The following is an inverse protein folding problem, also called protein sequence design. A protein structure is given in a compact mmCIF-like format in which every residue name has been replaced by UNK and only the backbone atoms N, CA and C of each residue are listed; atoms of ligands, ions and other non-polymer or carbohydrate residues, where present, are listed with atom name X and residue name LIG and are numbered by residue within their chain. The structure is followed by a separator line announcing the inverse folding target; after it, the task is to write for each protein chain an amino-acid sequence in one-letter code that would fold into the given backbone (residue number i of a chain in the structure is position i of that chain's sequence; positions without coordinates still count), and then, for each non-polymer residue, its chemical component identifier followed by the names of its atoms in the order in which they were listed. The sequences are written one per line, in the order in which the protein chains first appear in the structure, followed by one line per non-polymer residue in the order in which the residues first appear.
data_IF_439037677529
#
_entry.id   IF_439037677529
#
_cell.length_a   1.000
_cell.length_b   1.000
_cell.length_c   1.000
_cell.angle_alpha   90.00
_cell.angle_beta   90.00
_cell.angle_gamma   90.00
#
_symmetry.space_group_name_H-M   'P 1'
#
loop_
_entity.id
_entity.type
_entity.pdbx_description
1 polymer ?
#
# COMPACT_ATOMS: atom_id res chain seq x y z
N UNK A 1 -33.44 -1.34 16.48
CA UNK A 1 -33.31 -0.34 14.66
C UNK A 1 -32.45 0.00 14.26
N UNK A 2 -30.97 0.27 14.63
CA UNK A 2 -30.43 0.34 13.78
C UNK A 2 -28.84 -0.46 13.13
N UNK A 3 -29.42 -1.72 14.12
CA UNK A 3 -28.30 -2.42 13.61
C UNK A 3 -28.94 -4.26 12.69
N UNK A 4 -30.26 -3.61 12.57
CA UNK A 4 -31.08 -4.60 11.90
C UNK A 4 -30.53 -4.83 9.98
N UNK A 5 -30.88 -3.42 9.96
CA UNK A 5 -30.44 -3.30 8.47
C UNK A 5 -29.17 -3.56 8.12
N UNK A 6 -27.89 -3.71 8.97
CA UNK A 6 -26.31 -3.30 8.93
C UNK A 6 -26.16 -4.79 8.91
N UNK A 7 -26.95 -5.42 10.11
CA UNK A 7 -26.56 -6.86 10.15
C UNK A 7 -27.21 -7.75 8.34
N UNK A 8 -28.15 -7.37 7.38
CA UNK A 8 -28.06 -7.88 6.13
C UNK A 8 -27.55 -7.44 5.11
N UNK A 9 -26.56 -6.40 5.38
CA UNK A 9 -25.76 -5.32 4.47
C UNK A 9 -24.89 -7.47 4.23
N UNK A 10 -24.49 -7.21 2.84
CA UNK A 10 -23.29 -7.83 2.04
C UNK A 10 -21.52 -7.57 2.61
N UNK A 11 -21.16 -8.76 3.35
CA UNK A 11 -19.23 -8.00 3.72
C UNK A 11 -18.80 -7.61 2.46
N UNK A 12 -17.89 -6.53 2.56
CA UNK A 12 -17.38 -5.57 1.63
C UNK A 12 -16.39 -6.74 0.84
N UNK A 13 -15.91 -7.67 1.33
CA UNK A 13 -15.01 -8.96 0.92
C UNK A 13 -16.08 -9.41 -0.12
N UNK A 14 -17.63 -9.58 -0.12
CA UNK A 14 -18.13 -10.25 -1.28
C UNK A 14 -18.62 -9.47 -2.25
N UNK A 15 -18.46 -7.87 -2.40
CA UNK A 15 -18.92 -6.89 -2.65
C UNK A 15 -17.67 -6.34 -3.78
N UNK A 16 -16.36 -7.07 -3.42
CA UNK A 16 -14.78 -6.40 -4.13
C UNK A 16 -14.93 -7.57 -4.68
N UNK A 17 -15.06 -9.03 -4.62
CA UNK A 17 -14.89 -9.70 -5.55
C UNK A 17 -16.21 -10.21 -7.21
N UNK A 18 -17.06 -9.53 -6.18
CA UNK A 18 -18.28 -9.13 -7.48
C UNK A 18 -18.14 -8.09 -8.37
N UNK A 19 -17.00 -7.27 -7.86
CA UNK A 19 -17.25 -6.06 -8.72
C UNK A 19 -15.58 -5.64 -8.95
N UNK A 20 -15.16 -6.92 -9.72
CA UNK A 20 -13.61 -7.14 -10.33
C UNK A 20 -12.91 -5.92 -11.38
N UNK A 21 -14.07 -5.40 -11.76
CA UNK A 21 -13.22 -4.36 -12.67
C UNK A 21 -14.07 -2.48 -12.37
N UNK A 22 -13.51 -1.17 -12.81
CA UNK A 22 -14.07 -0.27 -12.88
C UNK A 22 -15.37 -0.09 -13.74
N UNK A 23 -16.41 -0.33 -12.71
CA UNK A 23 -17.52 0.10 -13.12
C UNK A 23 -18.73 0.79 -12.31
N UNK A 24 -19.73 0.58 -12.56
CA UNK A 24 -20.90 1.44 -11.83
C UNK A 24 -20.62 1.26 -10.37
N UNK A 25 -20.53 0.22 -10.13
CA UNK A 25 -20.55 -0.02 -8.51
C UNK A 25 -18.94 1.09 -7.97
N UNK A 26 -18.48 1.03 -8.36
CA UNK A 26 -16.83 1.97 -7.93
C UNK A 26 -17.17 3.64 -8.20
N UNK A 27 -17.80 3.93 -9.99
CA UNK A 27 -17.92 5.41 -9.71
C UNK A 27 -18.81 5.91 -8.99
N UNK A 28 -19.78 5.15 -8.55
CA UNK A 28 -20.81 5.81 -7.90
C UNK A 28 -20.15 5.86 -6.19
N UNK A 29 -18.83 5.73 -6.17
CA UNK A 29 -18.77 5.63 -4.83
C UNK A 29 -17.59 6.89 -4.59
N UNK A 30 -17.00 6.48 -5.73
CA UNK A 30 -15.64 7.69 -5.66
C UNK A 30 -16.10 9.06 -6.37
N UNK A 31 -16.20 10.58 -5.96
CA UNK A 31 -16.47 11.28 -6.52
C UNK A 31 -15.09 12.16 -6.84
N UNK A 32 -15.36 13.17 -8.67
CA UNK A 32 -14.19 12.78 -9.17
C UNK A 32 -13.69 14.23 -8.68
N UNK A 33 -12.37 14.45 -8.30
CA UNK A 33 -11.33 15.01 -7.45
C UNK A 33 -11.62 16.71 -7.75
N UNK A 34 -11.81 17.11 -9.46
CA UNK A 34 -11.85 17.83 -9.69
C UNK A 34 -13.24 19.01 -9.41
N UNK A 35 -14.05 18.28 -8.82
CA UNK A 35 -15.50 18.51 -8.11
C UNK A 35 -15.65 19.45 -7.18
N UNK A 36 -14.33 18.97 -5.84
CA UNK A 36 -13.84 19.70 -4.59
C UNK A 36 -13.78 20.98 -5.22
N UNK A 37 -14.47 22.09 -4.70
CA UNK A 37 -13.99 23.20 -4.79
C UNK A 37 -14.13 23.74 -3.15
N UNK A 38 -13.98 23.39 -2.34
CA UNK A 38 -14.63 23.60 -1.23
C UNK A 38 -12.85 24.01 -0.61
N UNK A 39 -12.04 24.82 0.74
CA UNK A 39 -10.84 24.89 1.03
C UNK A 39 -10.50 23.47 1.70
N UNK A 40 -9.98 22.79 1.10
CA UNK A 40 -9.45 21.82 1.86
C UNK A 40 -7.77 21.66 2.34
N UNK A 41 -7.92 20.94 3.99
CA UNK A 41 -6.49 20.66 4.87
C UNK A 41 -6.49 19.22 4.73
N UNK A 42 -5.26 18.74 3.88
CA UNK A 42 -5.02 17.35 3.97
C UNK A 42 -3.48 16.84 5.07
N UNK A 43 -4.19 16.03 5.82
CA UNK A 43 -2.79 15.52 6.25
C UNK A 43 -2.35 14.21 5.69
N UNK A 44 -1.59 13.68 5.29
CA UNK A 44 -1.22 12.35 4.89
C UNK A 44 0.41 11.69 5.28
N UNK A 45 0.36 10.21 5.64
CA UNK A 45 1.69 9.81 5.76
C UNK A 45 2.43 8.89 4.58
N UNK A 46 3.38 8.82 4.43
CA UNK A 46 4.16 8.35 3.61
C UNK A 46 4.42 6.78 3.87
N UNK A 47 3.65 6.10 4.91
CA UNK A 47 3.91 4.54 5.34
C UNK A 47 1.91 4.14 5.20
N UNK A 48 1.31 5.32 5.28
CA UNK A 48 -0.30 4.89 4.90
C UNK A 48 -0.65 4.23 3.19
N UNK A 49 -1.27 3.80 3.33
CA UNK A 49 -2.31 3.04 2.09
C UNK A 49 -2.74 3.82 1.45
N UNK A 50 -3.29 5.44 2.07
CA UNK A 50 -3.99 6.16 1.47
C UNK A 50 -2.82 7.33 0.82
N UNK A 51 -2.10 7.43 0.44
CA UNK A 51 -0.50 8.42 0.57
C UNK A 51 -0.85 9.01 -0.86
N UNK A 52 -1.51 8.58 -1.86
CA UNK A 52 -1.41 8.94 -3.42
C UNK A 52 -2.72 9.64 -3.47
N UNK A 53 -3.36 9.78 -2.11
CA UNK A 53 -4.42 10.63 -2.27
C UNK A 53 -4.66 12.74 -2.91
N UNK A 54 -3.06 12.41 -1.43
CA UNK A 54 -2.57 13.96 -1.26
C UNK A 54 -1.74 14.40 -2.61
N UNK A 55 -1.26 13.66 -3.29
CA UNK A 55 -1.09 14.57 -4.51
C UNK A 55 -1.88 14.58 -5.73
N UNK A 56 -2.80 13.91 -5.55
CA UNK A 56 -3.70 13.28 -6.87
C UNK A 56 -4.85 14.84 -6.13
N UNK A 57 -5.28 15.01 -5.22
CA UNK A 57 -5.96 16.02 -4.50
C UNK A 57 -5.04 17.58 -4.97
N UNK A 58 -3.36 17.70 -4.69
CA UNK A 58 -2.96 19.12 -5.03
C UNK A 58 -3.25 19.07 -6.08
N UNK A 59 -3.03 18.07 -7.41
CA UNK A 59 -2.91 18.20 -8.95
C UNK A 59 -4.45 18.44 -9.56
N UNK A 60 -5.72 18.03 -8.78
CA UNK A 60 -7.12 18.24 -9.60
C UNK A 60 -8.17 18.74 -8.74
N UNK A 61 -8.26 19.10 -7.29
CA UNK A 61 -9.10 19.84 -7.00
C UNK A 61 -8.86 21.10 -7.19
N UNK A 62 -10.23 21.46 -7.45
CA UNK A 62 -10.47 23.24 -7.92
C UNK A 62 -10.54 24.19 -7.17
N UNK A 63 -10.40 23.61 -6.00
CA UNK A 63 -10.19 24.71 -4.56
C UNK A 63 -8.81 24.83 -3.89
N UNK A 64 -8.81 25.90 -2.74
CA UNK A 64 -7.78 25.62 -2.15
C UNK A 64 -7.28 24.62 -1.34
N UNK A 65 -6.29 23.78 -1.69
CA UNK A 65 -5.60 22.92 -1.31
C UNK A 65 -4.31 23.15 -0.74
N UNK A 66 -4.55 22.41 0.81
CA UNK A 66 -3.00 22.64 1.67
C UNK A 66 -2.97 21.04 1.92
N UNK A 67 -1.47 20.69 2.16
CA UNK A 67 -1.30 19.23 2.93
C UNK A 67 0.05 19.28 3.46
N UNK A 68 0.21 18.34 4.27
CA UNK A 68 1.24 18.10 5.42
C UNK A 68 1.43 16.64 5.28
N UNK A 69 2.62 16.10 4.62
CA UNK A 69 2.86 14.92 4.34
C UNK A 69 3.86 14.51 5.14
N UNK A 70 3.75 13.34 6.43
CA UNK A 70 5.48 12.89 7.04
C UNK A 70 5.63 11.78 7.04
N UNK A 71 6.27 10.83 7.49
CA UNK A 71 6.69 9.24 7.37
C UNK A 71 5.65 8.71 8.78
N UNK A 72 4.61 9.04 8.32
CA UNK A 72 3.23 8.23 9.08
C UNK A 72 2.68 7.48 8.71
N UNK A 73 2.41 6.17 9.70
CA UNK A 73 1.39 5.23 9.01
C UNK A 73 -0.09 5.98 9.07
N UNK A 74 -1.09 5.00 9.16
CA UNK A 74 -2.71 5.80 9.23
C UNK A 74 -2.74 5.82 10.65
N UNK A 75 -2.33 6.66 11.16
CA UNK A 75 -2.34 7.72 12.35
C UNK A 75 -1.98 8.91 12.46
N UNK A 76 -2.69 10.06 12.85
CA UNK A 76 -2.66 11.03 13.38
C UNK A 76 -1.53 11.76 13.83
N UNK A 77 -0.35 12.74 13.39
CA UNK A 77 1.23 12.93 13.20
C UNK A 77 1.12 13.17 14.66
N UNK A 78 0.35 13.64 15.52
CA UNK A 78 0.54 13.95 17.38
C UNK A 78 0.94 12.79 18.11
N UNK A 79 0.42 11.30 17.23
CA UNK A 79 0.60 10.55 18.39
C UNK A 79 0.92 9.15 17.23
N UNK A 80 2.22 9.82 16.37
CA UNK A 80 1.99 8.68 15.13
C UNK A 80 3.68 7.80 15.33
N UNK A 81 3.87 6.70 15.25
CA UNK A 81 4.94 5.65 15.10
C UNK A 81 5.17 5.35 13.74
N UNK A 82 6.15 5.27 12.89
CA UNK A 82 7.43 6.19 13.55
C UNK A 82 6.92 7.97 13.24
N UNK A 83 7.91 8.46 14.15
CA UNK A 83 8.09 9.97 14.07
C UNK A 83 8.53 10.64 12.81
N UNK A 84 8.85 11.67 12.62
CA UNK A 84 8.78 12.61 13.32
C UNK A 84 7.17 13.26 14.53
N UNK A 85 7.55 13.47 15.54
CA UNK A 85 5.43 13.97 15.48
C UNK A 85 5.51 15.18 15.66
N UNK A 86 4.10 15.70 15.52
CA UNK A 86 4.01 17.19 15.14
C UNK A 86 3.07 17.43 15.96
N UNK A 87 2.61 19.13 16.10
CA UNK A 87 1.31 19.32 16.58
C UNK A 87 0.55 19.94 14.86
N UNK A 88 0.07 19.21 15.01
CA UNK A 88 -0.64 19.53 13.73
C UNK A 88 -2.13 20.35 13.81
N UNK A 89 -2.42 20.00 15.04
CA UNK A 89 -3.94 20.84 15.53
C UNK A 89 -4.06 22.41 15.47
N UNK A 90 -2.93 22.59 15.51
CA UNK A 90 -2.58 24.21 15.01
C UNK A 90 -2.70 24.66 13.56
N UNK A 91 -2.52 23.97 13.04
CA UNK A 91 -2.57 24.19 11.71
C UNK A 91 -3.86 23.86 11.42
N UNK A 92 -4.35 23.48 11.80
CA UNK A 92 -5.75 22.59 11.01
C UNK A 92 -6.92 23.89 11.82
N UNK A 93 -6.41 24.34 13.08
CA UNK A 93 -7.03 25.60 14.12
C UNK A 93 -6.74 27.05 12.98
N UNK A 94 -5.40 27.40 12.34
CA UNK A 94 -5.50 28.00 11.67
C UNK A 94 -5.91 28.26 10.70
N UNK A 95 -6.15 26.80 9.73
CA UNK A 95 -7.22 26.56 8.52
C UNK A 95 -8.52 27.24 8.48
N UNK A 96 -9.37 26.36 9.79
CA UNK A 96 -10.61 26.76 9.67
C UNK A 96 -11.13 28.23 10.35
N UNK A 97 -10.00 28.63 11.07
CA UNK A 97 -10.40 30.48 11.56
C UNK A 97 -10.11 31.05 10.31
N UNK A 98 -9.55 30.71 9.10
CA UNK A 98 -9.49 31.41 8.19
C UNK A 98 -11.15 31.49 7.07
N UNK A 99 -11.03 30.01 6.47
CA UNK A 99 -12.19 29.39 6.26
C UNK A 99 -13.62 29.69 6.30
N UNK A 100 -13.65 29.71 7.65
CA UNK A 100 -14.92 29.39 8.60
C UNK A 100 -15.39 30.96 9.05
N UNK A 101 -14.37 31.70 10.07
CA UNK A 101 -14.38 32.51 10.56
C UNK A 101 -13.96 34.14 10.01
N UNK A 102 -13.50 33.55 8.74
CA UNK A 102 -12.97 35.03 8.17
C UNK A 102 -11.91 35.63 8.13
N UNK A 103 -10.99 34.97 9.13
CA UNK A 103 -10.03 35.58 9.89
C UNK A 103 -8.68 35.62 8.97
N UNK A 104 -8.00 36.57 9.00
CA UNK A 104 -6.59 36.34 7.92
C UNK A 104 -5.50 35.85 9.39
N UNK A 105 -5.45 34.51 8.73
CA UNK A 105 -4.18 33.52 9.66
C UNK A 105 -2.83 33.11 9.09
N UNK A 106 -3.35 33.82 7.72
CA UNK A 106 -1.97 33.97 7.02
C UNK A 106 -1.81 32.38 5.97
N UNK A 107 -3.06 31.83 6.09
CA UNK A 107 -3.26 30.11 5.57
C UNK A 107 -2.86 30.42 4.09
N UNK A 108 -3.46 31.46 3.32
CA UNK A 108 -3.41 31.65 2.04
C UNK A 108 -1.79 31.82 1.33
N UNK A 109 -1.20 32.17 2.56
CA UNK A 109 0.40 32.53 2.36
C UNK A 109 1.76 31.32 2.37
N UNK A 110 0.91 30.25 3.04
CA UNK A 110 1.25 28.90 3.22
C UNK A 110 2.10 28.22 2.04
N UNK A 111 2.60 27.02 1.69
CA UNK A 111 2.83 26.28 1.06
C UNK A 111 2.10 25.34 0.83
N UNK A 112 1.67 25.07 -0.74
CA UNK A 112 0.89 24.20 -0.88
C UNK A 112 1.44 22.49 -0.59
N UNK A 113 2.40 22.45 -0.20
CA UNK A 113 2.61 21.15 0.44
C UNK A 113 4.13 21.14 1.23
N UNK A 114 3.87 20.85 2.23
CA UNK A 114 4.91 20.64 3.49
C UNK A 114 5.29 18.74 3.38
N UNK A 115 6.26 18.65 3.17
CA UNK A 115 6.54 16.84 2.87
C UNK A 115 7.58 16.63 3.81
N UNK A 116 8.01 15.70 4.37
CA UNK A 116 9.27 15.36 5.00
C UNK A 116 9.62 14.37 3.82
N UNK A 117 10.97 14.92 3.55
CA UNK A 117 12.07 14.00 3.01
C UNK A 117 13.02 13.14 3.99
N UNK A 118 12.25 11.83 3.55
CA UNK A 118 12.76 10.74 4.68
C UNK A 118 14.67 10.01 3.83
N UNK A 119 15.38 10.42 5.07
CA UNK A 119 16.65 9.96 4.70
C UNK A 119 16.81 8.56 4.84
N UNK A 120 18.17 7.68 4.15
CA UNK A 120 18.01 6.44 5.14
C UNK A 120 18.43 5.94 5.87
N UNK A 121 17.22 4.77 6.18
CA UNK A 121 17.77 3.89 7.70
C UNK A 121 17.79 2.25 7.17
N UNK A 122 18.32 1.62 8.00
CA UNK A 122 18.47 -0.09 8.16
C UNK A 122 16.69 -0.12 8.05
N UNK A 123 16.30 -1.36 7.34
CA UNK A 123 14.73 -2.05 7.76
C UNK A 123 14.39 -2.55 9.19
N UNK A 124 14.15 -1.70 9.79
CA UNK A 124 13.61 -2.21 11.24
C UNK A 124 11.79 -1.31 11.31
N UNK A 125 11.01 -3.06 11.50
CA UNK A 125 9.99 -3.01 11.31
C UNK A 125 9.23 -1.98 13.01
N UNK A 126 10.32 -2.06 13.98
CA UNK A 126 10.14 -1.13 14.95
C UNK A 126 10.69 0.46 15.00
N UNK A 127 10.54 0.99 13.91
CA UNK A 127 11.83 2.26 13.71
C UNK A 127 10.39 3.42 14.29
N UNK A 128 11.09 3.80 15.62
CA UNK A 128 10.25 4.76 16.16
C UNK A 128 10.38 6.67 15.74
N UNK A 129 11.74 6.53 14.77
CA UNK A 129 11.51 8.31 14.24
C UNK A 129 12.40 7.76 12.97
N UNK A 130 11.61 8.19 11.81
CA UNK A 130 12.39 8.12 10.52
C UNK A 130 13.22 9.40 10.66
N UNK A 131 14.69 9.04 9.90
CA UNK A 131 15.60 10.74 9.69
C UNK A 131 15.12 11.02 8.72
N UNK A 132 15.03 12.85 8.43
CA UNK A 132 15.18 12.88 7.60
C UNK A 132 15.00 14.76 7.53
N UNK A 133 14.09 14.89 6.21
CA UNK A 133 13.75 16.72 7.46
C UNK A 133 12.21 17.20 6.09
N UNK A 134 12.26 18.36 6.82
CA UNK A 134 11.02 18.87 6.00
C UNK A 134 11.06 19.57 4.72
N UNK A 135 10.32 19.50 3.88
CA UNK A 135 10.61 20.17 3.24
C UNK A 135 9.37 21.17 2.06
N UNK A 136 9.24 21.93 1.79
CA UNK A 136 7.88 23.00 1.31
C UNK A 136 8.15 22.93 -0.35
N UNK A 137 6.83 22.66 -0.72
CA UNK A 137 6.82 23.27 -2.18
C UNK A 137 5.49 24.20 -2.20
N UNK A 138 5.35 25.27 -3.07
CA UNK A 138 4.65 26.19 -3.04
C UNK A 138 3.54 26.15 -4.49
N UNK A 139 4.15 24.74 -5.27
CA UNK A 139 3.44 24.29 -6.43
C UNK A 139 3.33 22.77 -6.44
N UNK A 140 2.82 22.10 -6.66
CA UNK A 140 2.78 20.71 -6.82
C UNK A 140 2.43 20.43 -8.64
N UNK A 141 3.26 19.13 -9.33
CA UNK A 141 4.41 18.73 -8.76
C UNK A 141 5.45 19.98 -8.78
N UNK A 142 6.64 19.55 -8.22
CA UNK A 142 7.78 20.71 -7.66
C UNK A 142 8.36 21.41 -8.96
N UNK A 143 8.37 22.21 -8.91
CA UNK A 143 8.96 23.22 -10.54
C UNK A 143 10.41 22.42 -10.30
N UNK A 144 11.09 22.13 -9.91
CA UNK A 144 12.52 22.20 -9.87
C UNK A 144 12.92 20.62 -10.28
N UNK A 145 11.36 19.62 -10.03
CA UNK A 145 11.48 18.22 -10.57
C UNK A 145 11.97 18.06 -12.29
N UNK A 146 12.83 17.45 -11.91
CA UNK A 146 13.26 16.43 -13.30
C UNK A 146 13.26 14.87 -13.38
N UNK A 147 12.54 14.09 -14.51
CA UNK A 147 12.91 12.75 -14.70
C UNK A 147 14.37 12.32 -14.99
N UNK A 148 14.81 11.39 -13.68
CA UNK A 148 15.71 10.58 -14.32
C UNK A 148 15.37 9.40 -14.87
N UNK A 149 16.13 8.46 -16.37
CA UNK A 149 15.96 7.52 -16.74
C UNK A 149 17.36 6.28 -16.82
N UNK A 150 16.32 5.38 -15.74
CA UNK A 150 17.41 4.48 -15.89
C UNK A 150 17.45 2.93 -16.67
N UNK A 151 17.66 2.39 -17.58
CA UNK A 151 17.58 1.25 -18.02
C UNK A 151 17.96 0.00 -17.30
N UNK A 152 17.09 -1.27 -17.49
CA UNK A 152 17.62 -2.29 -17.24
C UNK A 152 18.72 -2.68 -18.01
N UNK A 153 19.58 -3.16 -17.05
CA UNK A 153 21.07 -3.94 -18.46
C UNK A 153 20.70 -5.59 -18.26
N UNK A 154 21.82 -6.35 -19.22
CA UNK A 154 21.90 -7.52 -19.08
C UNK A 154 22.52 -8.37 -17.87
N UNK A 155 23.59 -7.28 -17.42
CA UNK A 155 23.92 -7.92 -16.01
C UNK A 155 23.55 -7.14 -15.05
N UNK A 156 21.81 -7.46 -14.96
CA UNK A 156 21.86 -6.84 -13.78
C UNK A 156 21.91 -5.34 -13.59
N UNK A 157 22.81 -4.52 -14.06
CA UNK A 157 22.54 -2.78 -13.93
C UNK A 157 21.44 -2.33 -13.99
N UNK A 158 21.70 -1.29 -13.57
CA UNK A 158 20.84 0.40 -14.10
C UNK A 158 21.73 1.15 -14.62
N UNK A 159 21.61 1.91 -15.59
CA UNK A 159 22.29 2.82 -15.85
C UNK A 159 21.66 3.85 -17.18
N UNK A 160 22.00 4.91 -16.96
CA UNK A 160 21.52 6.38 -18.15
C UNK A 160 21.43 5.36 -19.80
N UNK A 161 21.97 4.70 -19.92
CA UNK A 161 22.31 4.13 -21.69
C UNK A 161 21.45 3.31 -21.56
N UNK A 162 20.83 3.07 -22.94
CA UNK A 162 20.30 2.21 -23.32
C UNK A 162 20.51 0.84 -23.05
N UNK A 163 20.17 -0.25 -23.05
CA UNK A 163 20.61 -1.67 -22.95
C UNK A 163 20.96 -1.81 -24.22
N UNK A 164 21.88 -2.92 -24.43
CA UNK A 164 21.57 -4.31 -25.74
C UNK A 164 20.24 -5.26 -25.64
N UNK A 165 19.92 -5.77 -26.64
CA UNK A 165 18.96 -5.96 -26.83
C UNK A 165 19.40 -7.92 -25.76
N UNK A 166 18.54 -8.00 -24.94
CA UNK A 166 18.65 -9.38 -24.12
C UNK A 166 16.86 -9.23 -23.78
N UNK A 167 16.60 -10.67 -23.07
CA UNK A 167 15.13 -11.29 -22.29
C UNK A 167 15.97 -11.97 -21.14
N UNK A 168 15.43 -11.21 -19.68
CA UNK A 168 15.20 -11.90 -18.76
C UNK A 168 13.95 -12.62 -18.48
N UNK A 169 14.03 -13.80 -17.55
CA UNK A 169 12.96 -14.22 -17.72
C UNK A 169 12.36 -14.85 -16.06
N UNK A 170 11.35 -14.67 -15.66
CA UNK A 170 11.07 -15.08 -14.09
C UNK A 170 10.01 -16.38 -14.35
N UNK A 171 10.24 -17.43 -13.04
CA UNK A 171 9.51 -18.18 -13.09
C UNK A 171 8.51 -17.79 -11.88
N UNK A 172 7.44 -18.22 -12.61
CA UNK A 172 5.85 -17.64 -11.11
C UNK A 172 6.18 -18.91 -9.98
N UNK A 173 6.36 -18.15 -9.19
CA UNK A 173 6.09 -18.98 -7.81
C UNK A 173 4.69 -18.41 -6.74
N UNK A 174 3.75 -18.80 -6.64
CA UNK A 174 2.70 -17.76 -6.31
C UNK A 174 2.89 -17.40 -4.55
N UNK A 175 3.28 -18.15 -3.68
CA UNK A 175 3.34 -18.06 -2.44
C UNK A 175 4.62 -16.73 -2.16
N UNK A 176 5.30 -16.23 -3.38
CA UNK A 176 6.51 -15.45 -2.76
C UNK A 176 5.64 -13.96 -2.82
N UNK A 177 6.26 -13.11 -1.74
CA UNK A 177 5.76 -11.28 -1.28
C UNK A 177 5.52 -11.13 0.08
N UNK A 178 5.58 -12.20 1.39
CA UNK A 178 5.28 -11.82 2.53
C UNK A 178 5.96 -11.23 2.93
N UNK A 179 7.49 -11.09 2.80
CA UNK A 179 8.59 -9.94 3.32
C UNK A 179 8.35 -8.72 2.64
N UNK A 180 7.63 -9.15 1.46
CA UNK A 180 7.11 -7.50 0.75
C UNK A 180 6.31 -6.42 1.22
N UNK A 181 5.68 -7.28 2.34
CA UNK A 181 4.64 -6.48 3.19
C UNK A 181 3.01 -6.19 2.37
N UNK A 182 2.46 -5.01 2.58
CA UNK A 182 0.94 -5.08 2.16
C UNK A 182 1.07 -3.45 1.38
N UNK A 183 1.43 -2.63 1.83
CA UNK A 183 1.16 -1.30 1.30
C UNK A 183 2.55 -0.77 0.32
N UNK A 184 3.75 -1.38 -0.07
CA UNK A 184 4.99 -0.88 -0.68
C UNK A 184 5.12 0.30 0.71
N UNK A 185 4.92 0.87 1.83
CA UNK A 185 4.99 1.70 2.40
C UNK A 185 5.12 1.32 3.96
N UNK A 186 4.86 0.39 4.29
CA UNK A 186 4.84 -0.47 5.68
C UNK A 186 7.09 -0.14 6.04
N UNK A 187 7.32 0.10 7.79
CA UNK A 187 8.73 -0.50 8.12
C UNK A 187 8.14 -2.11 7.97
N UNK A 188 9.29 -2.35 6.81
CA UNK A 188 9.29 -3.79 6.86
C UNK A 188 11.03 -4.16 7.17
N UNK A 189 10.91 -5.50 7.79
CA UNK A 189 11.81 -6.23 7.47
C UNK A 189 13.47 -6.28 6.75
N UNK A 190 13.91 -7.43 6.45
CA UNK A 190 14.86 -7.17 5.37
C UNK A 190 13.60 -7.69 3.73
N UNK A 191 14.13 -7.51 2.91
CA UNK A 191 13.15 -7.07 1.81
C UNK A 191 13.57 -8.61 0.81
N UNK A 192 14.82 -9.38 1.24
CA UNK A 192 16.21 -10.14 0.49
C UNK A 192 15.52 -11.45 -0.18
N UNK A 193 14.55 -11.84 0.92
CA UNK A 193 14.05 -13.09 0.58
C UNK A 193 13.22 -13.30 -0.37
N UNK A 194 12.03 -11.90 -0.63
CA UNK A 194 11.66 -12.13 -1.85
C UNK A 194 12.22 -11.11 -3.20
N UNK A 195 13.29 -10.36 -2.69
CA UNK A 195 13.98 -10.01 -4.24
C UNK A 195 14.86 -11.97 -5.09
N UNK A 196 15.29 -12.63 -3.85
CA UNK A 196 15.95 -13.73 -4.60
C UNK A 196 14.85 -14.73 -5.58
N UNK A 197 13.62 -14.46 -5.43
CA UNK A 197 12.74 -14.46 -6.65
C UNK A 197 12.29 -13.89 -6.99
N UNK A 198 13.02 -12.61 -7.59
CA UNK A 198 12.86 -11.40 -8.33
C UNK A 198 13.89 -11.00 -9.26
N UNK A 199 13.51 -10.22 -10.83
CA UNK A 199 14.46 -9.53 -11.11
C UNK A 199 14.49 -8.66 -10.81
N UNK A 200 16.19 -8.83 -10.00
CA UNK A 200 16.72 -7.62 -9.39
C UNK A 200 17.85 -6.59 -10.23
N UNK A 201 18.06 -5.66 -10.62
CA UNK A 201 19.03 -4.54 -10.78
C UNK A 201 18.87 -3.08 -9.64
N UNK A 202 20.21 -3.18 -9.99
CA UNK A 202 21.34 -2.75 -9.05
C UNK A 202 21.79 -1.54 -10.18
N UNK A 203 21.93 -0.04 -9.76
CA UNK A 203 22.91 1.34 -10.09
C UNK A 203 24.08 0.73 -9.61
N UNK A 204 24.95 1.26 -10.51
CA UNK A 204 26.36 2.01 -9.76
C UNK A 204 26.24 2.21 -8.51
N UNK A 205 27.52 2.75 -7.76
CA UNK A 205 27.22 3.77 -5.95
C UNK A 205 27.04 4.58 -6.50
N UNK A 206 26.42 5.84 -6.43
CA UNK A 206 25.60 7.15 -6.62
C UNK A 206 26.90 7.89 -6.26
N UNK A 207 27.34 8.95 -7.10
CA UNK A 207 28.57 9.57 -6.53
C UNK A 207 28.03 10.50 -5.62
N UNK A 208 26.59 11.04 -5.63
CA UNK A 208 26.61 11.99 -4.99
C UNK A 208 25.06 11.52 -4.44
N UNK A 209 24.63 12.40 -3.25
CA UNK A 209 23.11 12.48 -2.75
C UNK A 209 21.90 12.35 -4.07
N UNK A 210 21.06 11.36 -3.63
CA UNK A 210 20.49 12.14 -4.94
C UNK A 210 18.79 11.44 -4.30
N UNK A 211 18.41 12.90 -4.93
CA UNK A 211 16.71 12.92 -4.02
C UNK A 211 15.74 12.60 -4.71
N UNK A 212 14.80 12.46 -4.38
CA UNK A 212 13.37 11.89 -5.24
C UNK A 212 12.20 12.58 -4.27
N UNK A 213 11.25 13.02 -5.39
CA UNK A 213 9.95 13.71 -4.98
C UNK A 213 8.99 13.06 -6.01
N UNK A 214 7.83 12.23 -5.78
CA UNK A 214 7.23 11.90 -6.64
C UNK A 214 6.88 10.59 -6.82
N UNK A 215 5.92 10.34 -7.92
CA UNK A 215 5.51 8.36 -7.94
C UNK A 215 7.22 8.51 -9.06
N UNK A 216 7.88 7.33 -8.61
CA UNK A 216 8.32 6.39 -9.86
C UNK A 216 7.49 5.44 -10.75
N UNK A 217 8.02 5.61 -12.09
CA UNK A 217 7.50 4.53 -13.19
C UNK A 217 8.41 3.47 -13.81
N UNK A 218 7.68 2.19 -13.30
CA UNK A 218 8.28 1.37 -14.45
C UNK A 218 7.61 0.97 -15.47
N UNK A 219 8.44 1.27 -16.51
CA UNK A 219 8.44 1.14 -17.56
C UNK A 219 8.91 0.13 -18.42
N UNK A 220 7.79 -1.08 -18.59
CA UNK A 220 8.33 -2.58 -18.47
C UNK A 220 7.84 -3.18 -20.15
N UNK A 221 8.60 -3.45 -20.88
CA UNK A 221 8.91 -4.43 -22.27
C UNK A 221 8.52 -5.88 -21.80
N UNK A 222 7.02 -6.35 -21.19
CA UNK A 222 6.83 -7.70 -20.50
C UNK A 222 5.37 -8.60 -21.22
N UNK A 223 6.00 -9.83 -20.96
CA UNK A 223 5.45 -10.93 -21.59
C UNK A 223 5.10 -12.42 -20.58
N UNK A 224 3.97 -13.20 -20.77
CA UNK A 224 4.03 -13.87 -20.27
C UNK A 224 3.69 -15.37 -20.67
N UNK A 225 3.61 -16.28 -20.54
CA UNK A 225 3.50 -17.41 -21.33
C UNK A 225 1.92 -17.80 -21.29
N UNK A 226 0.97 -17.25 -20.12
CA UNK A 226 -0.19 -17.48 -19.28
C UNK A 226 -0.87 -16.12 -19.94
N UNK A 227 -2.27 -16.20 -20.44
CA UNK A 227 -3.27 -15.26 -20.62
C UNK A 227 -3.41 -14.50 -19.34
N UNK A 228 -3.03 -14.87 -18.30
CA UNK A 228 -3.30 -13.70 -17.02
C UNK A 228 -1.98 -13.72 -16.32
N UNK A 229 -1.33 -12.75 -15.82
CA UNK A 229 -0.40 -12.65 -15.31
C UNK A 229 0.09 -10.94 -14.53
N UNK A 230 0.38 -10.74 -13.47
CA UNK A 230 0.80 -9.81 -12.47
C UNK A 230 2.13 -8.76 -12.51
N UNK A 231 2.71 -7.92 -12.14
CA UNK A 231 3.73 -7.42 -12.72
C UNK A 231 3.79 -6.42 -11.73
N UNK A 232 4.78 -6.96 -10.53
CA UNK A 232 5.04 -5.87 -9.51
C UNK A 232 6.40 -5.23 -9.76
N UNK A 233 6.75 -3.80 -9.52
CA UNK A 233 7.64 -3.08 -9.75
C UNK A 233 7.65 -2.54 -7.94
N UNK A 234 9.32 -2.75 -7.40
CA UNK A 234 9.36 -2.00 -6.28
C UNK A 234 10.82 -1.29 -6.06
N UNK A 235 11.13 -0.32 -5.48
CA UNK A 235 11.99 0.58 -5.48
C UNK A 235 12.79 0.53 -3.94
N UNK A 236 13.90 0.35 -4.11
CA UNK A 236 14.38 0.08 -2.54
C UNK A 236 15.98 1.11 -2.91
N UNK A 237 16.47 1.20 -1.60
CA UNK A 237 17.90 1.68 -1.70
C UNK A 237 19.22 0.87 -0.95
N UNK A 238 19.57 0.87 -1.73
CA UNK A 238 21.36 -0.53 -1.14
C UNK A 238 22.24 0.51 -0.85
N UNK A 239 22.35 0.22 0.85
CA UNK A 239 23.53 0.49 1.18
C UNK A 239 25.14 -0.28 1.28
N UNK A 240 26.05 0.24 1.11
CA UNK A 240 27.79 0.09 0.72
C UNK A 240 27.55 -1.54 1.76
N UNK A 241 27.38 -2.03 2.61
CA UNK A 241 27.19 -3.24 3.47
C UNK A 241 26.34 -3.78 2.78
N UNK A 242 25.22 -3.87 1.77
CA UNK A 242 24.45 -4.87 1.59
C UNK A 242 23.17 -4.67 2.17
N UNK A 243 22.92 -4.05 3.01
CA UNK A 243 21.46 -3.52 3.82
C UNK A 243 20.39 -2.86 2.78
N UNK A 244 19.15 -3.74 2.53
CA UNK A 244 18.32 -3.22 1.74
C UNK A 244 17.05 -2.73 2.08
N UNK A 245 16.85 -1.23 1.92
CA UNK A 245 15.21 -0.95 2.45
C UNK A 245 14.57 -0.43 1.37
N UNK A 246 13.26 -0.99 1.33
CA UNK A 246 12.47 -0.66 0.36
C UNK A 246 11.91 0.80 0.26
N UNK A 247 11.46 1.39 -0.26
CA UNK A 247 11.02 2.70 -0.17
C UNK A 247 9.63 2.52 -0.82
N UNK A 248 9.45 2.17 -1.99
CA UNK A 248 7.71 2.39 -2.64
C UNK A 248 7.24 0.72 -3.86
N UNK A 249 6.27 0.76 -3.70
CA UNK A 249 6.49 0.03 -4.89
C UNK A 249 4.78 0.18 -5.82
N UNK A 250 4.50 -0.39 -6.89
CA UNK A 250 3.31 -0.91 -7.07
C UNK A 250 3.43 -2.03 -8.10
N UNK A 251 1.81 -2.69 -7.92
CA UNK A 251 1.60 -3.39 -8.96
C UNK A 251 0.75 -3.25 -10.53
N UNK A 252 0.75 -4.30 -11.42
CA UNK A 252 -0.19 -3.96 -12.19
C UNK A 252 -1.06 -5.52 -12.90
N UNK A 253 -2.18 -5.69 -12.89
CA UNK A 253 -2.58 -6.63 -13.68
C UNK A 253 -2.57 -6.38 -14.81
N UNK A 254 -1.77 -7.45 -15.77
CA UNK A 254 -2.01 -7.38 -17.38
C UNK A 254 -3.19 -7.22 -18.06
N UNK A 255 -4.15 -8.15 -17.15
CA UNK A 255 -5.09 -7.60 -18.20
C UNK A 255 -5.86 -6.23 -18.01
N UNK A 256 -5.60 -5.72 -16.99
CA UNK A 256 -5.78 -3.93 -17.13
C UNK A 256 -5.17 -2.82 -17.76
N UNK A 257 -3.93 -3.37 -17.95
CA UNK A 257 -3.02 -2.88 -18.90
C UNK A 257 -3.26 -1.33 -19.70
N UNK A 258 -4.59 -1.59 -20.51
CA UNK A 258 -5.18 -0.61 -21.43
C UNK A 258 -6.17 -0.39 -20.50
N UNK A 259 -7.12 -0.76 -19.83
CA UNK A 259 -8.58 -0.39 -19.26
C UNK A 259 -8.64 -1.21 -17.92
N UNK A 260 -8.66 -0.28 -16.93
CA UNK A 260 -9.78 -1.12 -15.91
C UNK A 260 -11.17 -1.37 -15.76
N UNK A 261 -11.45 -0.80 -17.27
CA UNK A 261 -12.63 -0.83 -16.87
C UNK A 261 -13.07 -2.25 -17.92
N UNK A 262 -12.80 -2.60 -18.98
CA UNK A 262 -12.16 -3.47 -20.25
C UNK A 262 -11.29 -4.41 -20.47
N UNK A 263 -10.93 -5.40 -19.04
CA UNK A 263 -9.62 -5.75 -18.80
C UNK A 263 -9.55 -6.36 -20.16
N UNK A 264 -8.30 -7.10 -20.83
CA UNK A 264 -8.55 -8.26 -21.57
C UNK A 264 -7.04 -8.86 -21.20
N UNK A 265 -7.50 -10.48 -21.59
CA UNK A 265 -6.04 -11.42 -21.35
C UNK A 265 -5.34 -10.95 -22.36
N UNK A 266 -4.03 -11.41 -21.81
CA UNK A 266 -2.63 -11.60 -22.23
C UNK A 266 -3.07 -12.64 -23.83
N UNK A 267 -2.15 -12.42 -24.70
CA UNK A 267 -1.49 -13.37 -25.49
C UNK A 267 -0.51 -13.84 -24.93
N UNK A 268 -0.41 -15.17 -24.82
CA UNK A 268 0.75 -15.93 -24.68
C UNK A 268 2.10 -15.40 -25.13
N UNK A 269 2.97 -15.10 -24.64
CA UNK A 269 4.55 -14.77 -25.25
C UNK A 269 4.17 -13.71 -26.00
N UNK A 270 3.45 -12.71 -26.06
CA UNK A 270 3.29 -11.35 -26.77
C UNK A 270 3.76 -10.51 -26.21
N UNK A 271 4.78 -9.34 -26.64
CA UNK A 271 5.17 -8.33 -25.51
C UNK A 271 4.36 -7.34 -25.27
N UNK A 272 4.13 -6.67 -24.28
CA UNK A 272 3.56 -5.25 -23.92
C UNK A 272 3.83 -4.74 -23.52
N UNK A 273 3.72 -3.04 -23.84
CA UNK A 273 4.50 -2.12 -22.94
C UNK A 273 3.51 -1.84 -21.77
N UNK A 274 3.96 -1.73 -20.84
CA UNK A 274 3.32 -1.62 -19.23
C UNK A 274 3.91 -0.50 -19.09
N UNK A 275 3.45 0.54 -18.03
CA UNK A 275 3.52 1.29 -17.26
C UNK A 275 2.72 1.37 -15.61
N UNK A 276 3.84 1.17 -14.98
CA UNK A 276 3.66 0.41 -13.39
C UNK A 276 3.79 1.75 -12.49
N UNK A 277 3.11 3.05 -12.45
CA UNK A 277 3.24 4.08 -11.64
C UNK A 277 3.16 3.54 -9.85
N UNK A 278 4.02 4.03 -9.71
CA UNK A 278 4.54 3.49 -8.16
C UNK A 278 3.82 4.53 -7.06
N UNK A 279 3.79 3.82 -5.97
CA UNK A 279 3.14 5.64 -5.03
C UNK A 279 3.69 6.40 -4.82
N UNK A 280 3.37 7.30 -4.19
CA UNK A 280 4.35 8.38 -3.36
C UNK A 280 5.51 8.28 -2.90
N UNK A 281 6.60 8.36 -3.48
CA UNK A 281 7.52 8.68 -2.23
C UNK A 281 8.29 9.80 -2.24
N UNK A 282 8.95 9.80 -1.36
CA UNK A 282 10.09 11.02 -0.67
C UNK A 282 11.10 10.27 -0.02
N UNK A 283 12.80 10.18 -0.77
CA UNK A 283 13.12 9.91 -0.08
C UNK A 283 14.77 10.47 -0.73
N UNK A 284 16.01 10.42 -0.16
CA UNK A 284 16.92 10.66 -0.20
C UNK A 284 18.15 9.27 -0.30
N UNK A 285 18.73 9.30 -1.35
CA UNK A 285 19.59 8.37 -1.40
C UNK A 285 21.27 8.50 -1.04
N UNK A 286 21.74 8.20 0.12
CA UNK A 286 23.05 9.03 0.16
C UNK A 286 24.01 8.18 -1.22
N UNK A 287 25.17 9.27 -0.90
CA UNK A 287 26.09 9.20 -1.75
C UNK A 287 26.44 7.64 -1.25
N UNK A 288 27.10 6.68 -2.25
CA UNK A 288 28.12 5.51 -1.95
C UNK A 288 26.59 4.64 -2.08
N UNK A 289 25.57 4.65 -2.07
CA UNK A 289 24.44 4.07 -2.05
C UNK A 289 24.20 3.47 -3.42
N UNK A 290 22.92 2.80 -3.82
CA UNK A 290 22.33 2.02 -4.83
C UNK A 290 21.29 1.93 -5.16
N UNK A 291 20.56 2.93 -6.06
CA UNK A 291 19.08 2.44 -6.45
C UNK A 291 18.76 0.95 -7.36
N UNK A 292 17.55 0.51 -6.50
CA UNK A 292 17.30 -1.29 -6.84
C UNK A 292 16.17 -0.78 -7.43
N UNK A 293 16.02 -1.52 -8.55
CA UNK A 293 14.57 -2.23 -9.04
C UNK A 293 14.25 -3.42 -8.99
N UNK A 294 13.03 -4.12 -8.18
CA UNK A 294 12.97 -5.36 -8.27
C UNK A 294 11.49 -5.53 -9.18
N UNK A 295 11.67 -6.41 -10.20
CA UNK A 295 10.28 -6.81 -10.93
C UNK A 295 9.87 -8.21 -10.17
N UNK A 296 8.91 -8.47 -9.79
CA UNK A 296 7.98 -9.24 -9.74
C UNK A 296 6.61 -9.77 -10.44
N UNK A 297 6.68 -11.01 -10.16
CA UNK A 297 5.63 -11.99 -10.57
C UNK A 297 4.29 -12.48 -9.49
N UNK A 298 4.85 -12.52 -8.27
CA UNK A 298 3.58 -12.41 -7.38
C UNK A 298 4.31 -11.64 -5.97
N UNK A 299 2.83 -10.97 -5.07
CA UNK A 299 3.12 -10.19 -4.12
C UNK A 299 1.59 -11.34 -3.39
N UNK A 300 2.08 -11.90 -2.89
CA UNK A 300 0.84 -12.86 -2.11
C UNK A 300 2.05 -12.76 -0.44
N UNK A 301 1.15 -12.36 0.59
CA UNK A 301 -0.99 -12.85 0.01
C UNK A 301 -1.70 -11.65 -0.10
N UNK A 302 -0.87 -10.44 -0.68
CA UNK A 302 -1.60 -9.10 -0.46
C UNK A 302 -2.86 -9.18 -1.39
N UNK A 303 -1.65 -10.10 -2.58
CA UNK A 303 -2.78 -10.14 -3.75
C UNK A 303 -2.85 -11.63 -4.33
N UNK A 304 -3.93 -12.01 -4.47
CA UNK A 304 -4.53 -13.51 -4.63
C UNK A 304 -3.59 -14.22 -6.18
N UNK A 305 -3.00 -15.18 -6.16
CA UNK A 305 -2.28 -16.35 -7.23
C UNK A 305 -3.29 -15.86 -8.14
N UNK A 306 -2.47 -15.48 -9.71
CA UNK A 306 -2.67 -15.60 -10.72
C UNK A 306 -3.38 -17.24 -10.83
N UNK A 307 -4.18 -18.01 -11.75
CA UNK A 307 -4.26 -18.92 -12.12
C UNK A 307 -3.76 -20.00 -12.64
N UNK A 308 -2.60 -20.07 -13.02
CA UNK A 308 -1.49 -20.58 -14.14
C UNK A 308 -0.37 -20.38 -13.69
N UNK A 309 0.08 -21.31 -13.64
CA UNK A 309 1.68 -21.84 -13.83
C UNK A 309 2.10 -21.01 -15.23
N UNK A 310 3.25 -20.00 -14.88
CA UNK A 310 3.77 -19.88 -15.79
C UNK A 310 4.83 -18.95 -15.67
N UNK A 311 5.90 -18.51 -16.72
CA UNK A 311 7.09 -17.51 -17.09
C UNK A 311 6.93 -16.44 -17.48
N UNK A 312 7.02 -15.30 -16.68
CA UNK A 312 7.16 -14.24 -17.33
C UNK A 312 8.65 -13.70 -17.83
N UNK A 313 8.58 -12.37 -18.90
CA UNK A 313 9.65 -12.17 -19.24
C UNK A 313 9.71 -10.28 -19.63
N UNK A 314 11.24 -10.22 -19.51
CA UNK A 314 11.31 -8.63 -19.97
C UNK A 314 11.97 -8.52 -20.95
N UNK A 315 11.97 -7.93 -21.45
CA UNK A 315 12.57 -7.42 -23.17
C UNK A 315 13.81 -6.19 -22.66
N UNK A 316 14.49 -6.33 -22.51
CA UNK A 316 16.21 -4.92 -22.65
C UNK A 316 16.39 -4.67 -24.09
N UNK A 317 16.43 -3.65 -24.20
CA UNK A 317 17.68 -3.15 -25.16
C UNK A 317 16.57 -2.04 -25.86
N UNK A 318 17.23 -1.44 -26.32
CA UNK A 318 16.83 -0.07 -27.20
C UNK A 318 16.26 1.26 -26.87
N UNK A 319 15.70 2.52 -27.35
CA UNK A 319 15.04 3.11 -26.22
C UNK A 319 13.80 3.16 -25.62
N UNK A 320 12.99 1.79 -26.24
CA UNK A 320 11.96 1.52 -25.63
C UNK A 320 12.23 0.20 -24.41
N UNK A 321 13.17 -0.27 -24.51
CA UNK A 321 13.85 -1.25 -23.54
C UNK A 321 13.10 -0.80 -21.93
N UNK A 322 13.01 -1.90 -21.41
CA UNK A 322 12.63 -1.96 -19.92
C UNK A 322 13.41 -0.62 -18.89
N UNK A 323 13.13 -0.23 -17.96
CA UNK A 323 13.04 1.16 -17.55
C UNK A 323 12.90 1.47 -16.50
N UNK A 324 13.15 2.40 -15.37
CA UNK A 324 12.16 2.83 -14.56
C UNK A 324 12.77 4.39 -14.54
N UNK A 325 11.76 4.69 -14.23
CA UNK A 325 11.74 6.94 -14.38
C UNK A 325 11.45 7.25 -12.76
N UNK A 326 12.94 7.84 -12.31
CA UNK A 326 12.72 8.54 -11.24
C UNK A 326 12.47 10.07 -10.80
N UNK A 327 11.60 10.69 -10.46
CA UNK A 327 11.02 12.11 -9.95
C UNK A 327 12.34 12.51 -9.39
N UNK A 328 13.69 13.57 -9.92
CA UNK A 328 14.57 13.70 -9.48
C UNK A 328 13.83 15.17 -8.87
N UNK A 329 14.36 15.50 -7.64
CA UNK A 329 14.23 16.81 -7.17
C UNK A 329 15.52 17.41 -6.38
N UNK A 330 16.06 18.73 -6.59
CA UNK A 330 17.21 18.74 -5.53
C UNK A 330 17.32 18.63 -4.04
N UNK A 331 18.20 18.50 -3.27
CA UNK A 331 18.36 17.90 -2.63
C UNK A 331 18.04 18.48 -1.34
N UNK A 332 18.22 19.72 -1.19
CA UNK A 332 17.52 21.10 -0.35
C UNK A 332 16.21 21.45 -0.76
N UNK A 333 14.72 21.86 -0.24
CA UNK A 333 13.97 22.69 -0.48
C UNK A 333 14.24 23.89 0.39
N UNK A 334 12.93 24.85 -0.16
CA UNK A 334 12.75 26.21 0.63
C UNK A 334 13.07 25.47 2.23
N UNK A 335 12.78 26.53 2.95
CA UNK A 335 12.85 26.49 4.74
C UNK A 335 11.92 26.50 4.83
N UNK A 336 11.36 25.16 5.78
CA UNK A 336 9.99 24.99 6.16
C UNK A 336 9.56 25.67 7.87
N UNK A 337 8.91 26.29 8.12
CA UNK A 337 8.49 26.96 9.62
C UNK A 337 8.90 25.41 10.34
N UNK A 338 9.33 25.43 11.08
CA UNK A 338 9.79 24.50 12.42
C UNK A 338 8.03 24.20 12.87
N UNK A 339 7.93 22.70 12.93
CA UNK A 339 6.23 22.41 13.70
C UNK A 339 6.94 21.87 15.30
N UNK A 340 5.99 22.49 16.50
CA UNK A 340 5.77 22.91 17.52
C UNK A 340 6.01 20.73 18.17
N UNK A 341 6.51 20.32 18.97
CA UNK A 341 6.36 18.98 19.05
C UNK A 341 5.11 18.73 19.63
N UNK A 342 4.23 17.84 19.94
CA UNK A 342 3.02 17.56 20.39
C UNK A 342 2.44 17.81 21.25
N UNK A 343 1.47 19.08 21.72
CA UNK A 343 0.99 19.10 23.17
C UNK A 343 0.61 17.84 24.00
N UNK A 344 0.82 17.53 25.41
CA UNK A 344 0.54 16.58 25.71
C UNK A 344 -1.63 16.30 25.57
N UNK A 345 -1.84 15.32 24.86
CA UNK A 345 -3.34 15.06 24.94
C UNK A 345 -3.63 14.71 26.42
N UNK A 346 -4.44 15.32 26.88
CA UNK A 346 -5.51 15.66 28.06
C UNK A 346 -5.68 13.38 28.06
N UNK A 347 -4.64 13.00 28.57
CA UNK A 347 -5.15 11.23 28.82
C UNK A 347 -6.79 11.48 29.26
N UNK A 348 -7.48 10.73 28.35
CA UNK A 348 -8.85 10.86 29.19
C UNK A 348 -8.90 9.86 29.67
N UNK A 349 -8.70 9.91 31.45
CA UNK A 349 -8.62 9.06 32.47
C UNK A 349 -9.69 7.82 32.05
N UNK A 350 -11.16 8.21 31.39
CA UNK A 350 -12.29 7.57 31.20
C UNK A 350 -11.88 6.23 30.31
N UNK A 351 -10.89 6.22 29.12
CA UNK A 351 -10.61 5.26 28.32
C UNK A 351 -8.87 4.91 28.33
N UNK A 352 -9.21 3.37 28.53
CA UNK A 352 -8.18 2.64 28.40
C UNK A 352 -7.97 1.71 26.98
N UNK A 353 -6.91 1.44 26.20
CA UNK A 353 -7.16 0.45 25.11
C UNK A 353 -5.89 0.01 25.32
N UNK A 354 -5.86 -1.42 25.14
CA UNK A 354 -4.75 -2.45 25.09
C UNK A 354 -4.58 -2.79 23.77
N UNK A 355 -3.66 -3.47 23.23
CA UNK A 355 -3.87 -3.99 22.02
C UNK A 355 -2.50 -4.22 20.96
N UNK A 356 -3.00 -5.28 20.06
CA UNK A 356 -1.58 -5.33 19.15
C UNK A 356 -1.90 -3.90 17.82
N UNK A 357 -1.07 -2.72 17.51
CA UNK A 357 -0.97 -2.33 16.66
C UNK A 357 -1.10 -2.88 15.32
N UNK A 358 -2.24 -2.47 14.34
CA UNK A 358 -1.69 -2.68 12.87
C UNK A 358 -0.28 -2.95 12.58
N UNK A 359 0.47 -3.62 11.97
CA UNK A 359 -0.20 -5.12 11.22
C UNK A 359 -0.58 -6.17 11.98
N UNK A 360 -0.61 -6.42 13.45
CA UNK A 360 -0.60 -7.53 13.89
C UNK A 360 0.81 -8.27 13.92
N UNK A 361 0.50 -9.92 14.55
CA UNK A 361 1.18 -10.80 14.77
C UNK A 361 1.19 -11.54 13.38
N UNK A 362 2.89 -11.82 12.55
CA UNK A 362 2.46 -12.94 11.05
C UNK A 362 3.23 -14.27 11.48
N UNK A 363 2.80 -15.02 11.16
CA UNK A 363 3.82 -16.51 11.40
C UNK A 363 3.92 -17.28 9.66
N UNK A 364 4.90 -17.41 9.34
CA UNK A 364 4.55 -18.30 7.97
C UNK A 364 5.46 -19.32 8.06
N UNK A 365 4.38 -20.61 7.84
CA UNK A 365 5.05 -21.96 7.56
C UNK A 365 5.20 -22.74 6.01
N UNK A 366 6.05 -22.77 6.04
CA UNK A 366 6.72 -23.57 4.85
C UNK A 366 6.90 -24.95 4.70
N UNK A 367 6.08 -25.92 3.53
CA UNK A 367 6.10 -26.93 3.39
C UNK A 367 6.66 -27.20 2.39
N UNK A 368 7.78 -27.26 1.75
CA UNK A 368 8.31 -28.04 0.73
C UNK A 368 8.26 -28.89 0.35
N UNK A 369 7.73 -29.78 1.21
CA UNK A 369 7.63 -31.32 0.50
C UNK A 369 6.40 -31.16 -0.41
N UNK A 370 5.40 -30.46 -0.16
CA UNK A 370 3.74 -30.17 -0.80
C UNK A 370 3.97 -28.81 -1.36
N UNK A 371 5.01 -28.31 -1.39
CA UNK A 371 5.14 -26.80 -2.00
C UNK A 371 3.60 -25.89 -1.16
N UNK A 372 3.63 -26.06 -0.17
CA UNK A 372 2.33 -24.77 0.37
C UNK A 372 3.29 -24.09 1.18
N UNK A 373 2.85 -22.63 1.28
CA UNK A 373 3.10 -21.89 2.13
C UNK A 373 1.62 -21.38 2.88
N UNK A 374 1.64 -21.49 3.89
CA UNK A 374 0.49 -20.96 5.21
C UNK A 374 1.08 -19.98 5.45
N UNK A 375 -0.07 -18.83 5.53
CA UNK A 375 0.41 -17.43 6.27
C UNK A 375 -0.54 -17.33 7.51
N UNK A 376 -0.67 -16.82 8.56
CA UNK A 376 -1.00 -16.72 10.01
C UNK A 376 -0.86 -15.28 10.28
N UNK A 377 -2.13 -14.59 10.42
CA UNK A 377 -2.08 -13.24 10.74
C UNK A 377 -3.04 -13.49 12.08
N UNK A 378 -2.64 -12.72 13.40
CA UNK A 378 -3.46 -12.67 14.33
C UNK A 378 -3.51 -10.94 14.76
N UNK A 379 -4.88 -10.78 15.19
CA UNK A 379 -4.92 -9.15 16.17
C UNK A 379 -5.71 -9.27 16.94
N UNK A 380 -5.65 -8.47 17.98
CA UNK A 380 -6.69 -8.52 19.23
C UNK A 380 -6.19 -6.66 19.61
N UNK A 381 -7.43 -6.32 20.23
CA UNK A 381 -7.77 -4.75 20.53
C UNK A 381 -8.54 -5.29 21.53
N UNK A 382 -8.16 -4.22 22.55
CA UNK A 382 -9.54 -4.17 23.86
C UNK A 382 -9.27 -2.44 24.20
N UNK A 383 -10.78 -2.04 25.14
CA UNK A 383 -10.57 -0.79 25.23
C UNK A 383 -11.79 -0.76 26.31
N UNK A 384 -11.90 0.13 27.35
CA UNK A 384 -12.71 0.33 28.49
C UNK A 384 -12.81 1.43 28.22
N UNK A 385 -14.61 2.04 27.95
CA UNK A 385 -15.00 3.39 27.96
C UNK A 385 -16.11 3.89 28.90
N UNK A 386 -16.92 4.23 29.33
CA UNK A 386 -17.84 4.80 30.09
C UNK A 386 -19.17 4.54 30.16
N UNK A 387 -19.32 3.19 28.67
CA UNK A 387 -20.08 2.80 28.53
C UNK A 387 -19.87 1.48 28.39
N UNK A 388 -18.84 0.66 28.77
CA UNK A 388 -18.56 -0.51 28.61
C UNK A 388 -17.03 -0.80 28.26
N UNK A 389 -16.63 -2.43 28.17
CA UNK A 389 -15.92 -2.85 28.00
C UNK A 389 -15.90 -3.37 26.01
N UNK A 390 -14.83 -2.91 25.36
CA UNK A 390 -14.65 -3.90 24.10
C UNK A 390 -14.07 -4.50 23.83
N UNK A 391 -13.55 -5.82 23.35
CA UNK A 391 -12.71 -6.67 22.93
C UNK A 391 -12.89 -7.49 21.63
N UNK A 392 -11.70 -6.88 20.40
CA UNK A 392 -11.73 -7.46 19.29
C UNK A 392 -10.76 -8.35 19.31
N UNK A 393 -10.68 -9.47 18.27
CA UNK A 393 -10.26 -10.57 17.88
C UNK A 393 -10.31 -10.96 16.32
N UNK A 394 -8.94 -10.96 15.68
CA UNK A 394 -9.02 -11.23 14.07
C UNK A 394 -8.16 -12.50 14.50
N UNK A 395 -8.27 -13.32 13.42
CA UNK A 395 -7.63 -14.96 12.95
C UNK A 395 -7.56 -15.17 11.17
N UNK A 396 -6.44 -14.48 10.58
CA UNK A 396 -6.60 -14.85 8.95
C UNK A 396 -5.57 -16.25 9.10
N UNK A 397 -5.95 -17.09 7.66
CA UNK A 397 -4.85 -17.50 7.13
C UNK A 397 -5.15 -18.14 5.93
N UNK A 398 -4.00 -17.86 5.41
CA UNK A 398 -3.84 -17.68 4.19
C UNK A 398 -2.81 -19.08 3.42
N UNK A 399 -3.55 -19.48 2.65
CA UNK A 399 -2.80 -20.51 1.82
C UNK A 399 -3.07 -20.55 0.80
N UNK A 400 -1.31 -20.66 0.06
CA UNK A 400 -1.00 -20.97 -1.23
C UNK A 400 -0.09 -22.34 -1.85
N UNK A 401 -0.61 -23.06 -2.86
CA UNK A 401 0.35 -23.65 -3.61
C UNK A 401 1.07 -23.41 -4.56
N UNK A 402 2.03 -23.69 -4.26
CA UNK A 402 3.07 -23.25 -5.59
C UNK A 402 3.46 -24.27 -6.74
N UNK A 403 2.76 -25.31 -6.25
CA UNK A 403 2.32 -26.43 -8.11
C UNK A 403 1.26 -26.29 -8.34
N UNK A 404 0.62 -25.75 -7.48
CA UNK A 404 -1.26 -25.60 -7.92
C UNK A 404 -1.46 -23.91 -7.87
N UNK A 405 -1.18 -23.15 -8.58
CA UNK A 405 -1.50 -21.75 -8.48
C UNK A 405 -2.91 -21.24 -8.33
N UNK A 406 -4.01 -21.97 -8.86
CA UNK A 406 -5.17 -22.13 -9.58
C UNK A 406 -5.86 -21.85 -7.45
N UNK A 407 -5.03 -22.92 -6.96
CA UNK A 407 -5.67 -23.47 -5.52
C UNK A 407 -5.19 -22.37 -4.45
N UNK A 408 -6.06 -21.72 -3.94
CA UNK A 408 -5.80 -20.91 -2.56
C UNK A 408 -6.80 -20.45 -1.59
N UNK A 409 -6.61 -20.33 -0.62
CA UNK A 409 -7.51 -20.25 0.40
C UNK A 409 -7.72 -18.86 1.17
N UNK A 410 -8.03 -18.01 1.89
CA UNK A 410 -8.12 -17.39 2.62
C UNK A 410 -9.59 -17.87 3.86
N UNK A 411 -9.07 -18.07 5.43
CA UNK A 411 -9.88 -18.21 6.14
C UNK A 411 -9.75 -16.90 7.15
N UNK A 412 -10.72 -16.79 7.59
CA UNK A 412 -11.14 -15.54 8.46
C UNK A 412 -12.17 -15.91 9.96
N UNK A 413 -11.64 -15.67 11.08
CA UNK A 413 -12.16 -15.46 11.89
C UNK A 413 -12.48 -14.06 12.77
N UNK A 414 -13.25 -13.62 13.13
CA UNK A 414 -13.29 -12.46 14.09
C UNK A 414 -14.13 -12.43 15.23
N UNK A 415 -14.47 -11.87 16.16
CA UNK A 415 -14.94 -11.64 17.38
C UNK A 415 -14.71 -10.12 17.77
N UNK A 416 -16.04 -9.17 17.84
CA UNK A 416 -16.16 -8.21 18.45
C UNK A 416 -17.33 -8.88 19.60
N UNK A 417 -16.47 -8.65 21.18
CA UNK A 417 -17.46 -8.43 22.52
C UNK A 417 -17.63 -7.23 22.94
N UNK A 418 -18.48 -6.75 23.26
CA UNK A 418 -19.38 -5.44 24.15
C UNK A 418 -19.61 -6.20 25.23
N UNK A 419 -18.95 -5.24 26.38
CA UNK A 419 -18.90 -5.50 27.37
C UNK A 419 -20.15 -4.45 28.52
N UNK A 420 -21.44 -4.85 28.03
CA UNK A 420 -22.59 -2.98 28.35
C UNK A 420 -23.15 -3.13 29.73
N UNK A 421 -23.23 -2.02 30.86
CA UNK A 421 -23.88 -2.51 31.81
C UNK A 421 -25.06 -3.59 31.94
N UNK A 422 -24.61 -4.82 32.49
CA UNK A 422 -26.12 -5.63 32.07
C UNK A 422 -26.70 -6.85 31.35
N UNK A 423 -25.55 -6.90 30.36
CA UNK A 423 -25.72 -7.30 29.18
C UNK A 423 -23.91 -7.62 28.97
N UNK A 424 -24.01 -8.69 27.97
CA UNK A 424 -22.91 -8.91 26.81
C UNK A 424 -23.28 -8.99 25.26
N UNK A 425 -22.93 -8.13 24.31
CA UNK A 425 -23.44 -8.57 22.97
C UNK A 425 -21.81 -9.14 22.28
N UNK A 426 -21.86 -10.19 21.70
CA UNK A 426 -21.00 -10.50 20.38
C UNK A 426 -21.36 -10.60 19.25
N UNK A 427 -20.58 -10.33 18.55
CA UNK A 427 -20.21 -10.40 16.86
C UNK A 427 -19.63 -11.04 16.23
N UNK A 428 -19.34 -12.55 15.89
CA UNK A 428 -18.62 -12.84 15.38
C UNK A 428 -18.62 -13.04 13.86
N UNK A 429 -18.13 -13.06 12.60
CA UNK A 429 -17.59 -13.61 11.15
C UNK A 429 -16.43 -14.50 11.20
N UNK A 430 -16.97 -15.71 10.36
CA UNK A 430 -16.48 -16.76 10.08
C UNK A 430 -16.21 -16.77 8.21
N UNK A 431 -14.80 -16.69 7.72
CA UNK A 431 -14.69 -16.58 6.21
C UNK A 431 -14.17 -17.52 6.00
N UNK A 432 -14.71 -18.15 5.16
CA UNK A 432 -13.63 -19.07 3.78
C UNK A 432 -13.98 -18.40 2.67
N UNK A 433 -12.69 -18.36 1.83
CA UNK A 433 -12.50 -18.32 0.08
C UNK A 433 -11.69 -19.41 -0.21
N UNK A 434 -12.02 -19.99 -0.73
CA UNK A 434 -11.34 -20.94 -1.89
C UNK A 434 -11.29 -20.72 -3.43
N UNK A 435 -10.25 -21.10 -4.01
CA UNK A 435 -10.47 -21.41 -4.94
C UNK A 435 -10.28 -22.52 -6.31
N UNK A 436 -10.49 -22.34 -7.79
CA UNK A 436 -9.73 -22.53 -8.64
C UNK A 436 -9.85 -22.04 -9.93
N UNK A 437 -8.95 -22.83 -11.23
CA UNK A 437 -8.71 -22.01 -12.23
C UNK A 437 -9.80 -20.62 -12.83
N UNK A 438 -10.79 -20.83 -12.40
CA UNK A 438 -12.37 -20.42 -12.92
C UNK A 438 -13.34 -19.71 -12.02
N UNK A 439 -13.21 -19.92 -10.42
CA UNK A 439 -13.81 -19.15 -10.23
C UNK A 439 -12.98 -19.11 -8.20
N UNK A 440 -13.56 -18.00 -7.89
CA UNK A 440 -13.61 -18.11 -6.09
C UNK A 440 -14.96 -18.80 -5.83
N UNK A 441 -14.70 -19.23 -4.40
CA UNK A 441 -15.60 -19.81 -3.98
C UNK A 441 -15.79 -19.40 -2.22
N UNK A 442 -16.57 -18.21 -1.99
CA UNK A 442 -17.01 -18.06 -1.09
C UNK A 442 -17.84 -18.04 -0.05
N UNK A 443 -17.97 -18.25 1.17
CA UNK A 443 -18.68 -18.69 2.10
C UNK A 443 -18.37 -17.23 3.62
N UNK A 444 -19.13 -16.72 3.84
CA UNK A 444 -19.37 -16.06 5.26
C UNK A 444 -20.60 -15.84 5.90
N UNK A 445 -20.20 -15.79 7.01
CA UNK A 445 -21.30 -16.34 8.33
C UNK A 445 -21.00 -14.67 9.00
N UNK A 446 -22.02 -14.58 9.23
CA UNK A 446 -22.26 -13.31 10.40
C UNK A 446 -23.34 -14.11 11.57
N UNK A 447 -23.02 -13.61 12.87
CA UNK A 447 -23.28 -14.08 13.89
C UNK A 447 -23.63 -12.82 15.26
N UNK A 448 -24.65 -12.69 15.47
CA UNK A 448 -25.07 -11.90 16.86
C UNK A 448 -25.78 -12.85 17.84
N UNK A 449 -24.50 -12.66 19.05
CA UNK A 449 -24.90 -13.29 20.38
C UNK A 449 -25.43 -12.33 21.47
N UNK A 450 -26.29 -12.38 22.11
CA UNK A 450 -26.80 -12.05 23.51
C UNK A 450 -26.30 -12.49 24.69
N UNK A 451 -25.78 -12.53 26.03
CA UNK A 451 -25.33 -13.01 26.86
C UNK A 451 -25.24 -14.35 26.95
N UNK A 452 -24.18 -14.93 25.53
CA UNK A 452 -23.70 -16.29 25.23
C UNK A 452 -24.93 -16.98 24.42
N UNK A 453 -26.31 -16.19 24.12
CA UNK A 453 -27.25 -16.93 23.36
C UNK A 453 -27.16 -16.09 21.87
N UNK A 454 -27.23 -17.04 21.10
CA UNK A 454 -27.36 -16.80 19.29
C UNK A 454 -29.00 -16.08 19.26
N UNK A 455 -28.73 -14.87 18.38
CA UNK A 455 -30.14 -13.95 18.62
C UNK A 455 -30.01 -14.20 17.15
N UNK A 456 -29.34 -13.89 16.44
CA UNK A 456 -29.55 -13.82 14.91
C UNK A 456 -27.97 -14.01 14.65
N UNK A 457 -28.15 -15.19 12.83
CA UNK A 457 -27.32 -15.76 12.10
C UNK A 457 -27.67 -15.68 10.80
N UNK A 458 -26.38 -15.13 9.74
CA UNK A 458 -26.50 -15.26 8.20
C UNK A 458 -25.33 -15.58 7.77
N UNK A 459 -25.67 -16.44 6.83
CA UNK A 459 -24.93 -16.82 5.59
C UNK A 459 -25.05 -16.15 4.39
N UNK A 460 -24.24 -15.86 3.49
CA UNK A 460 -23.70 -15.23 2.17
C UNK A 460 -22.56 -16.92 1.51
N UNK A 461 -23.33 -17.46 0.51
CA UNK A 461 -22.36 -18.18 -0.37
C UNK A 461 -22.65 -17.76 -1.51
N UNK A 462 -21.67 -18.10 -2.41
CA UNK A 462 -21.51 -17.79 -3.70
C UNK A 462 -20.18 -18.45 -4.38
N UNK A 463 -20.45 -18.52 -5.98
CA UNK A 463 -19.34 -18.61 -6.79
C UNK A 463 -19.49 -17.85 -7.85
N UNK A 464 -18.51 -17.21 -7.87
CA UNK A 464 -17.89 -15.73 -8.20
C UNK A 464 -16.73 -16.35 -9.15
N UNK A 465 -17.51 -15.94 -10.97
CA UNK A 465 -16.27 -16.28 -11.94
C UNK A 465 -14.74 -15.03 -11.43
N UNK A 466 -13.77 -15.82 -11.73
CA UNK A 466 -12.65 -14.96 -12.16
C UNK A 466 -12.57 -14.31 -13.22
N UNK A 467 -12.76 -12.59 -12.84
CA UNK A 467 -13.16 -11.59 -14.12
C UNK A 467 -11.46 -11.27 -14.60
N UNK A 468 -11.04 -11.95 -15.13
CA UNK A 468 -9.19 -11.71 -15.12
C UNK A 468 -8.26 -11.23 -14.34
N UNK A 469 -8.73 -12.36 -12.73
CA UNK A 469 -8.26 -12.16 -11.86
C UNK A 469 -7.18 -13.59 -11.53
#
# INVERSE_FOLDING_TARGET
KVLGPRFETPPWSLLYLKHQHDGPFWRERVRPLKEIQIPSFLIGGLLDGYRDNVPDMLMQASGPVKAIVGPWNHTFPNEAVPGPQIEWRNEAVRWFDHWLKGRDTGVERDPRLVIYMQHWHPPDPNLENVPGEWRREDVWPPQDAHSSTLFLQPNHGLTETAATPDTHQLKYVPSVGVEAGFWWGELLSDPRPVDAFSLVYDSAPLPEDLAILGRPHALLQASATAPLADWFARLSDVAPDGTVTQITGAGLNGAQRDSMSEPRDLEPNKVYALDIEMHLASWVFPKGHRVRVTISNALWPMMLPTPYSMTTSLQLGGSDGSRIVLPIVPEHGAPVPAFSPPEPSEERADIKSEGFPWPGEWTVERDEARHKTTVHWKGQESGEYPWGKEIDYENLTYDADDAHPETCSVRGEAETVFTLKGRTLTWRGHLLVTTDQKNFYYEYTRELLKDGAMIKSKTWQETIARDHQ
#
